data_IF_354072154089
#
_entry.id   IF_354072154089
#
_cell.length_a   1.000
_cell.length_b   1.000
_cell.length_c   1.000
_cell.angle_alpha   90.00
_cell.angle_beta   90.00
_cell.angle_gamma   90.00
#
_symmetry.space_group_name_H-M   'P 1'
#
loop_
_entity.id
_entity.type
_entity.pdbx_description
1 polymer ?
#
# COMPACT_ATOMS: atom_id res chain seq x y z
N UNK A 1 3.74 9.38 -14.08
CA UNK A 1 2.53 8.03 -14.10
C UNK A 1 2.92 7.56 -15.50
N UNK A 2 3.55 8.38 -16.71
CA UNK A 2 3.77 7.25 -17.81
C UNK A 2 5.41 6.83 -17.94
N UNK A 3 5.67 7.51 -16.62
CA UNK A 3 7.33 6.40 -16.22
C UNK A 3 6.92 5.61 -15.92
N UNK A 4 6.08 5.45 -14.80
CA UNK A 4 5.69 3.97 -13.82
C UNK A 4 4.66 3.00 -14.96
N UNK A 5 4.18 3.51 -16.08
CA UNK A 5 3.41 3.01 -17.15
C UNK A 5 4.75 1.89 -18.10
N UNK A 6 5.99 2.44 -18.15
CA UNK A 6 6.61 1.68 -18.90
C UNK A 6 8.07 0.61 -18.04
N UNK A 7 7.60 1.18 -16.59
CA UNK A 7 8.19 0.10 -15.64
C UNK A 7 7.62 -0.78 -14.81
N UNK A 8 6.11 -1.04 -14.86
CA UNK A 8 5.29 -1.87 -14.55
C UNK A 8 4.49 -2.75 -15.60
N UNK A 9 4.23 -3.60 -15.57
CA UNK A 9 2.87 -5.36 -16.47
C UNK A 9 1.97 -3.99 -16.30
N UNK A 10 1.31 -3.94 -14.98
CA UNK A 10 0.17 -3.36 -15.07
C UNK A 10 0.15 -1.60 -13.51
N UNK A 11 -0.77 -0.71 -13.67
CA UNK A 11 -1.27 -0.16 -12.63
C UNK A 11 -2.57 0.30 -12.42
N UNK A 12 -3.06 -0.39 -11.21
CA UNK A 12 -4.41 -0.33 -10.77
C UNK A 12 -4.44 1.06 -9.79
N UNK A 13 -5.91 1.83 -10.17
CA UNK A 13 -6.26 2.91 -8.78
C UNK A 13 -7.23 2.33 -8.40
N UNK A 14 -7.42 2.76 -6.80
CA UNK A 14 -8.58 2.48 -6.20
C UNK A 14 -8.30 4.14 -5.91
N UNK A 15 -9.37 4.76 -6.25
CA UNK A 15 -10.00 5.93 -6.00
C UNK A 15 -11.37 6.31 -5.47
N UNK A 16 -11.32 6.01 -3.87
CA UNK A 16 -13.00 6.53 -3.71
C UNK A 16 -12.57 8.00 -3.35
N UNK A 17 -14.05 8.47 -3.74
CA UNK A 17 -14.01 9.96 -3.34
C UNK A 17 -14.23 10.34 -2.16
N UNK A 18 -14.68 9.38 -1.12
CA UNK A 18 -15.05 9.89 0.19
C UNK A 18 -14.21 9.14 1.35
N UNK A 19 -13.03 8.59 0.68
CA UNK A 19 -11.54 8.26 1.58
C UNK A 19 -10.76 9.34 1.31
N UNK A 20 -9.80 9.76 2.78
CA UNK A 20 -9.09 10.48 2.88
C UNK A 20 -7.58 9.90 1.73
N UNK A 21 -7.37 9.22 1.56
CA UNK A 21 -6.42 8.57 0.37
C UNK A 21 -6.79 7.96 -1.03
N UNK A 22 -5.96 8.32 -1.56
CA UNK A 22 -6.20 7.07 -2.96
C UNK A 22 -4.68 5.79 -2.71
N UNK A 23 -5.37 4.71 -3.27
CA UNK A 23 -4.58 4.02 -3.58
C UNK A 23 -4.14 3.47 -4.92
N UNK A 24 -2.95 2.79 -4.83
CA UNK A 24 -2.22 2.98 -6.42
C UNK A 24 -1.65 1.34 -6.25
N UNK A 25 -2.36 0.24 -6.74
CA UNK A 25 -1.27 -1.10 -6.95
C UNK A 25 -0.73 -1.07 -8.04
N UNK A 26 0.65 -1.46 -8.10
CA UNK A 26 1.39 -1.46 -9.32
C UNK A 26 1.85 -2.54 -9.34
N UNK A 27 1.51 -3.41 -10.12
CA UNK A 27 1.98 -4.81 -10.64
C UNK A 27 4.01 -4.61 -11.39
N UNK A 28 4.47 -4.91 -10.47
CA UNK A 28 5.78 -4.74 -11.31
C UNK A 28 6.66 -5.57 -12.71
N UNK A 29 6.05 -6.49 -11.94
CA UNK A 29 6.80 -8.36 -12.90
C UNK A 29 5.97 -9.15 -11.88
N UNK A 30 5.85 -10.28 -13.39
CA UNK A 30 5.55 -11.63 -13.48
C UNK A 30 6.21 -12.59 -13.66
N UNK A 31 7.34 -13.40 -13.01
CA UNK A 31 7.76 -14.49 -13.37
C UNK A 31 7.86 -15.96 -12.99
N UNK A 32 7.19 -16.50 -14.23
CA UNK A 32 7.04 -18.02 -14.34
C UNK A 32 8.39 -19.10 -14.24
N UNK A 33 8.56 -19.69 -13.25
CA UNK A 33 9.20 -20.79 -13.25
C UNK A 33 8.88 -22.26 -13.65
N UNK A 34 9.66 -23.44 -13.13
CA UNK A 34 9.04 -24.53 -13.74
C UNK A 34 7.92 -24.98 -12.56
N UNK A 35 7.95 -24.61 -11.34
CA UNK A 35 7.43 -24.75 -10.50
C UNK A 35 5.81 -23.65 -9.80
N UNK A 36 5.47 -22.57 -10.87
CA UNK A 36 5.06 -21.88 -10.26
C UNK A 36 5.35 -20.10 -11.33
N UNK A 37 4.33 -19.40 -10.40
CA UNK A 37 4.78 -17.99 -11.01
C UNK A 37 5.01 -17.14 -9.53
N UNK A 38 6.09 -16.04 -9.69
CA UNK A 38 5.83 -14.50 -8.47
C UNK A 38 5.54 -13.89 -9.58
N UNK A 39 4.47 -13.21 -8.67
CA UNK A 39 4.06 -11.82 -8.62
C UNK A 39 4.59 -10.69 -7.75
N UNK A 40 5.47 -9.60 -8.69
CA UNK A 40 5.98 -8.60 -7.23
C UNK A 40 5.29 -7.42 -7.42
N UNK A 41 4.50 -6.75 -6.28
CA UNK A 41 3.72 -5.75 -6.53
C UNK A 41 4.24 -4.27 -5.68
N UNK A 42 3.75 -3.11 -6.09
CA UNK A 42 4.04 -1.99 -5.16
C UNK A 42 2.76 -1.88 -4.63
N UNK A 43 2.46 -1.94 -3.09
CA UNK A 43 0.91 -0.77 -3.03
C UNK A 43 1.58 0.53 -2.43
N UNK A 44 0.79 1.59 -3.35
CA UNK A 44 1.10 2.96 -3.01
C UNK A 44 -0.16 3.73 -2.07
N UNK A 45 0.10 4.06 -0.76
CA UNK A 45 -1.65 4.71 -0.21
C UNK A 45 -1.20 6.55 -0.20
N UNK A 46 -1.64 7.57 -0.84
CA UNK A 46 -1.26 8.73 -1.05
C UNK A 46 -2.93 9.55 -0.53
N UNK A 47 -2.38 10.18 0.70
CA UNK A 47 -2.69 11.05 1.79
C UNK A 47 -3.45 12.37 0.60
N UNK A 48 -4.92 12.50 0.41
CA UNK A 48 -5.19 13.88 0.09
C UNK A 48 -5.52 15.59 0.53
N UNK A 49 -5.03 14.91 1.75
CA UNK A 49 -5.45 16.04 3.10
C UNK A 49 -3.99 16.31 3.74
N UNK A 50 -3.28 15.87 4.21
CA UNK A 50 -1.79 15.74 4.63
C UNK A 50 -0.93 15.35 3.61
N UNK A 51 0.88 15.90 3.58
CA UNK A 51 1.66 15.46 2.73
C UNK A 51 1.94 14.04 3.49
N UNK A 52 1.17 13.10 3.75
CA UNK A 52 1.97 11.94 3.81
C UNK A 52 1.61 10.37 3.06
N UNK A 53 2.73 10.10 2.75
CA UNK A 53 2.05 8.62 1.84
C UNK A 53 2.77 7.51 2.22
N UNK A 54 2.05 6.32 2.10
CA UNK A 54 3.04 4.76 2.67
C UNK A 54 3.29 3.89 1.23
N UNK A 55 4.34 3.43 1.78
CA UNK A 55 4.68 2.80 0.11
C UNK A 55 5.08 1.03 0.81
N UNK A 56 3.95 0.22 0.10
CA UNK A 56 4.58 -1.10 0.37
C UNK A 56 4.91 -2.20 -0.75
N UNK A 57 5.98 -2.88 -0.48
CA UNK A 57 6.57 -4.05 -1.67
C UNK A 57 6.00 -5.33 -0.99
N UNK A 58 5.60 -5.75 -1.73
CA UNK A 58 4.88 -7.49 -1.76
C UNK A 58 5.20 -8.30 -2.96
N UNK A 59 5.45 -9.49 -2.19
CA UNK A 59 5.50 -10.56 -3.43
C UNK A 59 4.25 -11.89 -2.97
N UNK A 60 3.76 -12.65 -4.26
CA UNK A 60 3.20 -13.42 -4.23
C UNK A 60 3.38 -14.52 -4.84
N UNK A 61 3.27 -15.64 -4.09
CA UNK A 61 4.13 -16.87 -5.23
C UNK A 61 2.75 -17.58 -5.23
N UNK A 62 2.33 -17.89 -6.56
CA UNK A 62 1.24 -19.34 -7.51
C UNK A 62 2.00 -20.48 -7.29
N UNK A 63 1.93 -21.25 -6.68
CA UNK A 63 2.52 -22.68 -6.73
C UNK A 63 1.39 -24.00 -7.23
N UNK A 64 1.89 -24.81 -7.94
CA UNK A 64 1.22 -25.73 -8.34
C UNK A 64 0.77 -27.02 -7.32
N UNK A 65 1.40 -26.67 -6.05
CA UNK A 65 1.15 -28.27 -5.07
C UNK A 65 -0.41 -28.18 -4.63
N UNK A 66 -0.99 -29.23 -5.50
CA UNK A 66 -2.27 -30.03 -5.61
C UNK A 66 -2.78 -29.85 -3.63
N UNK A 67 -2.09 -30.25 -3.30
CA UNK A 67 -2.37 -29.94 -1.58
C UNK A 67 -2.30 -28.48 -1.14
N UNK A 68 -1.77 -27.49 -1.71
CA UNK A 68 -1.43 -26.21 -1.35
C UNK A 68 -2.95 -25.31 -1.79
N UNK A 69 -2.94 -24.40 -0.69
CA UNK A 69 -3.91 -23.12 -0.72
C UNK A 69 -3.61 -22.90 -1.91
N UNK A 70 -4.85 -22.12 -2.39
CA UNK A 70 -4.56 -20.40 -3.38
C UNK A 70 -3.54 -19.87 -3.43
N UNK A 71 -2.96 -18.99 -4.24
CA UNK A 71 -1.74 -18.23 -4.72
C UNK A 71 -1.82 -17.02 -3.20
N UNK A 72 -0.45 -17.38 -2.44
CA UNK A 72 -0.08 -16.68 -1.21
C UNK A 72 0.15 -15.37 -0.90
N UNK A 73 0.02 -14.58 -0.27
CA UNK A 73 0.65 -13.42 0.06
C UNK A 73 2.18 -14.29 0.68
N UNK A 74 3.51 -13.86 0.05
CA UNK A 74 4.32 -14.65 0.58
C UNK A 74 5.69 -14.01 1.07
N UNK A 75 5.34 -12.45 1.31
CA UNK A 75 5.78 -11.47 1.58
C UNK A 75 5.27 -9.94 1.50
N UNK A 76 5.19 -9.61 2.51
CA UNK A 76 5.06 -7.55 2.58
C UNK A 76 6.21 -7.06 3.14
N UNK A 77 6.64 -6.16 2.92
CA UNK A 77 7.73 -5.38 3.85
C UNK A 77 7.88 -3.59 3.16
N UNK A 78 8.54 -2.91 3.72
CA UNK A 78 8.94 -1.44 3.38
C UNK A 78 10.02 -1.56 2.46
N UNK A 79 11.11 -2.97 2.22
CA UNK A 79 11.76 -2.82 1.82
C UNK A 79 11.48 -3.84 0.15
N UNK A 80 12.17 -3.28 -1.25
CA UNK A 80 11.93 -4.02 -2.66
C UNK A 80 12.40 -5.53 -2.64
N UNK A 81 11.55 -6.20 -3.11
CA UNK A 81 12.69 -8.06 -3.28
C UNK A 81 13.11 -7.92 -4.70
N UNK A 82 13.02 -7.06 -5.51
CA UNK A 82 13.57 -7.39 -6.69
C UNK A 82 14.08 -5.93 -7.21
N UNK A 83 15.08 -5.88 -8.27
CA UNK A 83 15.63 -4.86 -9.10
C UNK A 83 14.88 -3.53 -9.35
N UNK A 84 13.65 -4.54 -9.75
CA UNK A 84 12.75 -3.80 -10.78
C UNK A 84 12.01 -2.98 -9.35
N UNK A 85 11.43 -3.42 -8.71
CA UNK A 85 10.37 -2.95 -7.21
C UNK A 85 11.10 -2.00 -7.30
N UNK A 86 12.73 -2.01 -6.69
CA UNK A 86 14.08 -0.90 -6.08
C UNK A 86 13.96 0.00 -6.80
N UNK A 87 13.95 -0.47 -8.37
CA UNK A 87 14.05 1.24 -8.84
C UNK A 87 12.14 2.22 -9.43
N UNK A 88 11.52 1.17 -9.07
CA UNK A 88 9.83 1.87 -8.36
C UNK A 88 9.70 2.29 -7.26
N UNK A 89 10.73 2.01 -6.34
CA UNK A 89 10.50 2.61 -4.81
C UNK A 89 11.09 3.88 -4.88
N UNK A 90 12.60 3.77 -5.65
CA UNK A 90 13.12 4.86 -5.50
C UNK A 90 12.53 6.04 -6.04
N UNK A 91 12.08 5.99 -7.48
CA UNK A 91 11.05 6.71 -8.69
C UNK A 91 10.18 7.12 -7.67
N UNK A 92 9.35 6.79 -7.08
CA UNK A 92 8.28 7.21 -6.29
C UNK A 92 8.68 8.02 -4.93
N UNK A 93 9.24 7.72 -4.27
CA UNK A 93 9.86 8.16 -2.99
C UNK A 93 10.45 9.20 -3.56
N UNK A 94 11.20 9.15 -4.73
CA UNK A 94 12.35 10.36 -4.85
C UNK A 94 10.90 11.68 -5.26
N UNK A 95 10.03 11.38 -6.44
CA UNK A 95 8.94 11.95 -7.14
C UNK A 95 7.96 12.71 -5.72
N UNK A 96 7.31 12.19 -4.86
CA UNK A 96 6.42 12.31 -3.90
C UNK A 96 7.41 13.33 -2.74
N UNK A 97 8.93 12.88 -2.39
CA UNK A 97 9.78 13.50 -1.31
C UNK A 97 9.85 15.03 -1.87
N UNK A 98 10.14 15.19 -3.65
CA UNK A 98 10.25 16.72 -3.95
C UNK A 98 8.96 17.35 -4.10
N UNK A 99 7.61 17.18 -4.32
CA UNK A 99 6.50 17.08 -3.45
C UNK A 99 6.31 17.46 -2.48
N UNK A 100 7.15 17.31 -1.48
CA UNK A 100 6.91 17.86 0.27
C UNK A 100 6.41 16.46 0.93
N UNK A 101 5.76 15.62 0.26
CA UNK A 101 5.39 14.60 0.98
C UNK A 101 6.26 13.96 1.75
N UNK A 102 5.97 13.44 2.92
CA UNK A 102 6.80 12.28 4.06
C UNK A 102 6.45 10.91 3.65
N UNK A 103 7.15 10.09 3.43
CA UNK A 103 7.18 8.39 3.49
C UNK A 103 6.79 7.93 5.13
N UNK A 104 6.08 7.63 5.19
CA UNK A 104 5.29 6.84 6.42
C UNK A 104 5.78 4.88 6.14
N UNK A 105 6.46 4.24 7.10
CA UNK A 105 6.58 2.88 7.53
C UNK A 105 5.77 2.13 8.23
N UNK A 106 5.59 1.11 7.88
CA UNK A 106 4.20 0.19 8.78
C UNK A 106 4.72 0.43 9.95
N UNK A 107 5.62 0.36 10.54
CA UNK A 107 5.66 1.10 12.36
C UNK A 107 5.32 2.09 12.38
N UNK A 108 5.42 2.82 11.54
CA UNK A 108 4.79 4.31 12.02
C UNK A 108 3.23 4.19 11.76
N UNK A 109 2.93 3.56 10.52
CA UNK A 109 1.19 3.18 10.10
C UNK A 109 0.54 2.38 11.54
N UNK A 110 0.96 1.44 12.42
CA UNK A 110 1.02 1.16 13.09
C UNK A 110 0.55 1.51 14.51
N UNK A 111 1.30 2.79 14.73
CA UNK A 111 1.24 3.78 15.69
C UNK A 111 0.15 4.20 16.50
N UNK A 112 -0.18 3.52 17.75
CA UNK A 112 -1.22 3.63 18.17
C UNK A 112 -1.58 4.95 19.12
N UNK A 113 -2.05 5.99 18.71
CA UNK A 113 -2.43 6.51 20.09
C UNK A 113 -3.46 6.46 20.85
N UNK A 114 -2.83 6.68 22.56
CA UNK A 114 -3.46 5.88 23.25
C UNK A 114 -4.51 6.75 23.86
N UNK A 115 -5.01 7.68 23.39
CA UNK A 115 -6.09 9.03 23.88
C UNK A 115 -7.06 8.42 23.34
N UNK A 116 -7.51 8.04 22.12
CA UNK A 116 -8.42 7.78 21.37
C UNK A 116 -8.82 5.69 21.73
N UNK A 117 -9.54 5.94 22.35
CA UNK A 117 -10.15 4.35 22.53
C UNK A 117 -11.06 3.64 22.02
N UNK A 118 -12.10 4.33 21.20
CA UNK A 118 -13.41 3.76 20.44
C UNK A 118 -13.69 5.10 19.53
N UNK A 119 -13.74 4.59 18.45
CA UNK A 119 -14.44 5.20 16.94
C UNK A 119 -16.22 5.00 16.99
N UNK A 120 -16.88 6.52 16.67
CA UNK A 120 -17.96 6.26 16.75
C UNK A 120 -18.94 5.29 15.68
N UNK A 121 -20.05 4.76 16.50
CA UNK A 121 -20.35 3.62 15.36
C UNK A 121 -19.79 2.25 15.19
N UNK A 122 -18.75 1.97 15.70
CA UNK A 122 -18.09 1.02 15.37
C UNK A 122 -17.26 0.31 16.88
N UNK A 123 -18.56 -0.72 17.56
CA UNK A 123 -17.67 -1.02 18.56
C UNK A 123 -17.00 -2.24 18.91
N UNK A 124 -16.27 -3.10 17.71
CA UNK A 124 -14.99 -3.81 17.62
C UNK A 124 -13.92 -3.34 17.90
N UNK A 125 -13.21 -2.71 18.57
CA UNK A 125 -11.66 -2.86 18.98
C UNK A 125 -10.99 -1.79 18.19
N UNK A 126 -11.14 -1.06 17.84
CA UNK A 126 -9.96 -0.17 16.55
C UNK A 126 -9.86 0.58 17.22
N UNK A 127 -8.15 0.35 18.32
CA UNK A 127 -7.64 1.45 18.37
C UNK A 127 -7.26 2.43 17.29
N UNK A 128 -6.87 3.88 17.27
CA UNK A 128 -6.46 4.72 16.53
C UNK A 128 -5.20 4.79 16.55
N UNK A 129 -4.72 4.05 15.00
CA UNK A 129 -3.45 3.71 14.78
C UNK A 129 -3.57 5.54 13.47
N UNK A 130 -2.01 5.71 13.10
CA UNK A 130 -1.70 6.46 12.42
C UNK A 130 -2.54 6.43 10.74
N UNK A 131 -2.13 4.82 10.17
CA UNK A 131 -2.89 4.61 9.19
C UNK A 131 -4.32 4.84 9.45
N UNK A 132 -5.35 3.86 10.55
CA UNK A 132 -6.46 4.65 10.22
C UNK A 132 -7.08 5.71 10.53
N UNK A 133 -6.12 6.74 10.98
CA UNK A 133 -6.22 8.20 10.72
C UNK A 133 -6.34 8.77 9.95
N UNK A 134 -5.16 8.50 9.18
CA UNK A 134 -4.53 9.10 7.36
C UNK A 134 -4.91 8.31 6.13
N UNK A 135 -5.39 7.46 6.31
CA UNK A 135 -5.62 6.57 5.01
C UNK A 135 -6.92 5.42 5.05
N UNK A 136 -8.04 5.74 6.00
CA UNK A 136 -9.14 5.38 6.22
C UNK A 136 -9.88 6.52 7.00
N UNK A 137 -11.17 6.68 6.23
CA UNK A 137 -12.27 7.52 6.75
C UNK A 137 -13.02 7.71 8.44
N UNK A 138 -11.82 7.36 9.35
CA UNK A 138 -12.38 6.72 10.50
C UNK A 138 -12.84 7.82 11.23
N UNK A 139 -12.94 8.83 10.85
CA UNK A 139 -13.44 10.19 11.42
C UNK A 139 -14.20 11.01 10.20
N UNK A 140 -15.02 10.48 9.47
CA UNK A 140 -15.99 10.85 8.67
C UNK A 140 -15.46 12.18 8.14
N UNK A 141 -13.94 12.67 7.61
CA UNK A 141 -13.44 13.79 7.70
C UNK A 141 -13.94 14.17 6.07
N UNK A 142 -14.07 13.17 5.08
CA UNK A 142 -14.39 13.54 4.00
C UNK A 142 -15.83 13.37 3.54
N UNK A 143 -16.66 12.72 4.44
CA UNK A 143 -18.04 12.66 4.62
C UNK A 143 -18.50 14.21 5.07
N UNK A 144 -17.80 14.72 5.10
CA UNK A 144 -18.60 16.29 5.04
C UNK A 144 -19.59 16.99 4.42
N UNK A 145 -20.75 16.93 4.79
CA UNK A 145 -22.34 17.51 3.82
C UNK A 145 -21.35 19.00 3.49
#
# INVERSE_FOLDING_TARGET
>A
MEELKNKSESIERFVDLNEPSSEIRIVVNRCSFSEGEIEYVSLLQINKIVKYFYLQDEFSIDSPDPDGMDSYLAGFRNEPYSKKQFDIDEMICNYLTEKGYSRLYINDMDEVYPGIKKFKDREETNQMTVGNALFMDMWELCNSD
#
